data_IF_656365661498
#
_entry.id   IF_656365661498
#
_cell.length_a   1.000
_cell.length_b   1.000
_cell.length_c   1.000
_cell.angle_alpha   90.00
_cell.angle_beta   90.00
_cell.angle_gamma   90.00
#
_symmetry.space_group_name_H-M   'P 1'
#
loop_
_entity.id
_entity.type
_entity.pdbx_description
1 polymer ?
#
# COMPACT_ATOMS: atom_id res chain seq x y z
N UNK A 1 -16.53 -9.01 3.98
CA UNK A 1 -16.29 -8.22 4.63
C UNK A 1 -15.17 -7.76 4.08
N UNK A 2 -15.09 -6.10 3.72
CA UNK A 2 -14.02 -5.67 3.45
C UNK A 2 -13.32 -5.61 4.68
N UNK A 3 -11.75 -5.64 4.06
CA UNK A 3 -10.40 -5.45 5.20
C UNK A 3 -10.07 -4.38 4.91
N UNK A 4 -9.97 -3.65 6.37
CA UNK A 4 -9.79 -2.05 6.29
C UNK A 4 -9.01 -1.66 5.52
N UNK A 5 -8.78 -1.02 4.36
CA UNK A 5 -7.68 0.04 4.10
C UNK A 5 -6.55 0.47 4.69
N UNK A 6 -5.20 -0.03 4.53
CA UNK A 6 -4.32 1.00 5.55
C UNK A 6 -5.12 2.56 5.30
N UNK A 7 -4.87 3.34 6.38
CA UNK A 7 -5.70 4.69 6.43
C UNK A 7 -4.11 5.42 5.28
N UNK A 8 -2.92 5.50 6.10
CA UNK A 8 -1.80 5.63 5.39
C UNK A 8 -1.75 5.57 3.72
N UNK A 9 -2.10 4.34 3.41
CA UNK A 9 -2.55 3.76 1.90
C UNK A 9 -3.15 4.81 0.98
N UNK A 10 -4.35 4.76 1.65
CA UNK A 10 -5.60 5.57 1.28
C UNK A 10 -5.18 7.49 1.03
N UNK A 11 -4.43 7.69 2.12
CA UNK A 11 -3.95 9.02 1.77
C UNK A 11 -3.14 9.55 1.02
N UNK A 12 -2.08 8.65 0.87
CA UNK A 12 -1.43 8.31 -0.58
C UNK A 12 -1.98 8.32 -1.54
N UNK A 13 -2.74 7.53 -1.58
CA UNK A 13 -3.43 7.30 -3.13
C UNK A 13 -3.99 8.25 -3.38
N UNK A 14 -5.29 8.91 -2.87
CA UNK A 14 -5.47 10.51 -2.63
C UNK A 14 -4.86 11.43 -3.67
N UNK A 15 -3.57 11.25 -2.49
CA UNK A 15 -2.91 13.03 -2.39
C UNK A 15 -2.20 12.51 -4.18
N UNK A 16 -1.69 11.33 -3.99
CA UNK A 16 -1.20 11.13 -5.33
C UNK A 16 -2.07 11.43 -6.71
N UNK A 17 -2.76 11.12 -6.27
CA UNK A 17 -3.99 11.68 -7.70
C UNK A 17 -4.14 13.01 -8.23
N UNK A 18 -4.49 13.58 -7.15
CA UNK A 18 -4.56 15.03 -6.59
C UNK A 18 -3.70 15.75 -7.42
N UNK A 19 -2.38 15.00 -6.64
CA UNK A 19 -0.98 15.87 -7.64
C UNK A 19 -0.71 15.49 -8.51
N UNK A 20 -1.47 13.72 -9.22
CA UNK A 20 -0.96 13.56 -11.01
C UNK A 20 -2.03 14.71 -11.86
N UNK A 21 -3.18 15.11 -11.41
CA UNK A 21 -4.54 16.34 -12.10
C UNK A 21 -3.74 17.60 -11.96
N UNK A 22 -2.31 17.73 -11.44
CA UNK A 22 -2.02 19.09 -11.38
C UNK A 22 -0.86 19.12 -12.64
N UNK A 23 -0.19 17.83 -12.89
CA UNK A 23 0.49 18.01 -14.10
C UNK A 23 0.33 18.64 -15.16
N UNK A 24 0.83 19.42 -15.69
CA UNK A 24 0.59 20.20 -17.30
C UNK A 24 1.68 20.00 -18.25
N UNK A 25 1.69 20.31 -19.40
CA UNK A 25 2.61 20.68 -20.28
C UNK A 25 3.86 21.68 -19.84
N UNK A 26 3.52 22.08 -19.11
CA UNK A 26 4.40 23.16 -18.01
C UNK A 26 4.91 22.92 -17.19
N UNK A 27 4.35 22.07 -16.63
CA UNK A 27 5.27 21.61 -15.21
C UNK A 27 4.99 20.11 -15.49
N UNK A 28 5.61 19.16 -15.67
CA UNK A 28 5.93 17.64 -15.79
C UNK A 28 7.25 17.68 -14.66
N UNK A 29 6.98 16.72 -13.73
CA UNK A 29 8.76 16.81 -12.69
C UNK A 29 9.16 15.18 -13.34
N UNK A 30 10.28 15.16 -13.31
CA UNK A 30 10.96 13.76 -13.35
C UNK A 30 10.43 12.43 -13.03
N UNK A 31 10.21 11.63 -13.46
CA UNK A 31 9.51 10.35 -12.82
C UNK A 31 10.13 9.02 -12.51
N UNK A 32 10.22 8.56 -11.90
CA UNK A 32 10.64 6.69 -11.40
C UNK A 32 9.61 6.03 -12.80
N UNK A 33 10.08 4.87 -13.26
CA UNK A 33 9.31 3.78 -13.62
C UNK A 33 7.92 3.62 -13.35
N UNK A 34 7.52 3.39 -12.12
CA UNK A 34 6.75 2.88 -10.95
C UNK A 34 5.39 4.23 -11.56
N UNK A 35 6.04 5.42 -10.56
CA UNK A 35 5.06 6.62 -11.00
C UNK A 35 4.76 7.40 -12.29
N UNK A 36 5.50 6.90 -13.25
CA UNK A 36 5.54 7.19 -14.98
C UNK A 36 4.13 6.27 -15.17
N UNK A 37 4.49 5.13 -14.79
CA UNK A 37 3.24 4.02 -15.19
C UNK A 37 2.06 4.35 -14.60
N UNK A 38 1.98 4.82 -13.09
CA UNK A 38 0.86 5.34 -12.82
C UNK A 38 0.17 6.66 -13.45
N UNK A 39 0.94 7.98 -13.31
CA UNK A 39 0.44 8.67 -13.88
C UNK A 39 0.18 8.70 -15.29
N UNK A 40 0.62 8.02 -16.28
CA UNK A 40 -0.04 7.22 -17.33
C UNK A 40 -1.92 6.71 -17.34
N UNK A 41 -2.19 6.49 -16.50
CA UNK A 41 -3.23 5.75 -15.94
C UNK A 41 -4.22 6.67 -15.59
N UNK A 42 -3.68 7.57 -14.99
CA UNK A 42 -4.81 9.42 -14.29
C UNK A 42 -5.10 9.91 -15.18
N UNK A 43 -3.81 10.58 -16.22
CA UNK A 43 -4.41 11.82 -17.26
C UNK A 43 -3.92 11.20 -18.65
N UNK A 44 -4.28 12.43 -19.15
CA UNK A 44 -3.81 12.25 -20.89
C UNK A 44 -2.25 12.66 -20.64
N UNK A 45 -1.64 11.79 -21.35
CA UNK A 45 -0.58 11.65 -21.57
C UNK A 45 0.21 12.16 -23.07
N UNK A 46 -0.42 12.51 -24.06
CA UNK A 46 -0.15 13.31 -25.33
C UNK A 46 0.88 14.06 -25.44
N UNK A 47 0.88 14.72 -24.50
CA UNK A 47 2.17 15.86 -24.12
C UNK A 47 3.31 15.27 -23.60
N UNK A 48 3.40 14.32 -22.87
CA UNK A 48 5.01 13.22 -22.23
C UNK A 48 5.74 12.91 -23.02
N UNK A 49 7.15 13.48 -23.20
CA UNK A 49 8.55 12.92 -23.61
C UNK A 49 8.92 11.75 -22.66
N UNK A 50 9.42 10.58 -23.45
CA UNK A 50 10.36 9.55 -22.46
C UNK A 50 11.07 10.56 -22.09
N UNK A 51 11.74 11.39 -22.39
CA UNK A 51 12.63 12.20 -21.71
C UNK A 51 12.18 13.08 -20.61
N UNK A 52 11.18 12.86 -20.07
CA UNK A 52 10.74 12.92 -18.49
C UNK A 52 11.15 12.07 -17.75
N UNK A 53 11.19 11.11 -18.37
CA UNK A 53 12.03 9.58 -17.10
C UNK A 53 13.38 9.98 -16.77
N UNK A 54 13.50 10.17 -15.15
CA UNK A 54 14.73 10.21 -14.83
C UNK A 54 15.50 9.37 -14.77
N UNK A 55 15.01 8.01 -14.42
CA UNK A 55 15.92 6.63 -14.61
C UNK A 55 15.68 6.71 -13.06
N UNK A 56 15.91 7.59 -12.18
CA UNK A 56 16.27 7.55 -10.74
C UNK A 56 14.97 6.62 -10.20
N UNK A 57 15.79 5.89 -8.65
CA UNK A 57 15.03 5.17 -7.62
C UNK A 57 13.97 6.27 -6.80
N UNK A 58 14.75 7.18 -6.86
CA UNK A 58 14.09 8.14 -6.20
C UNK A 58 13.25 9.47 -6.93
N UNK A 59 12.15 9.43 -7.48
CA UNK A 59 11.79 10.65 -8.13
C UNK A 59 10.62 12.17 -7.07
N UNK A 60 10.07 12.91 -7.93
CA UNK A 60 9.72 13.88 -7.33
C UNK A 60 8.60 13.38 -6.47
N UNK A 61 7.69 12.16 -6.76
CA UNK A 61 6.40 11.39 -6.33
C UNK A 61 6.87 10.66 -4.94
N UNK A 62 8.05 10.02 -4.74
CA UNK A 62 8.85 9.26 -4.19
C UNK A 62 9.22 10.47 -2.86
N UNK A 63 9.38 11.14 -3.15
CA UNK A 63 9.93 12.42 -2.11
C UNK A 63 8.42 12.80 -1.44
N UNK A 64 7.26 12.92 -2.32
CA UNK A 64 5.78 13.19 -1.59
C UNK A 64 5.46 12.54 -1.10
N UNK A 65 5.12 11.37 -1.32
CA UNK A 65 5.25 9.84 -0.32
C UNK A 65 5.85 10.25 0.79
N UNK A 66 6.97 10.29 0.71
CA UNK A 66 7.60 9.84 1.98
C UNK A 66 7.22 11.51 3.29
N UNK A 67 7.39 12.97 2.12
CA UNK A 67 6.63 13.33 3.31
C UNK A 67 5.04 12.91 3.84
N UNK A 68 4.36 12.30 2.94
CA UNK A 68 3.29 12.18 3.58
C UNK A 68 3.26 11.11 4.61
N UNK A 69 4.02 10.22 4.33
CA UNK A 69 4.48 9.17 5.77
C UNK A 69 4.53 9.70 6.56
N UNK A 70 5.81 11.07 6.45
CA UNK A 70 6.48 11.56 8.04
C UNK A 70 5.30 12.45 8.44
N UNK A 71 4.39 12.91 8.12
CA UNK A 71 3.20 14.37 8.48
C UNK A 71 2.78 13.15 9.17
N UNK A 72 2.30 11.72 8.80
CA UNK A 72 1.19 10.98 8.88
C UNK A 72 1.94 10.35 10.72
N UNK A 73 2.81 9.84 10.50
CA UNK A 73 3.72 9.26 12.00
C UNK A 73 3.64 10.58 12.73
N UNK A 74 3.77 11.72 12.34
CA UNK A 74 4.40 12.72 13.69
C UNK A 74 2.57 13.15 14.22
N UNK A 75 1.58 12.80 13.95
CA UNK A 75 0.23 13.21 14.27
C UNK A 75 -0.64 12.07 15.49
N UNK A 76 0.40 11.51 16.47
CA UNK A 76 -0.20 10.60 17.03
C UNK A 76 -1.03 9.63 16.23
N UNK A 77 -0.40 8.60 16.13
CA UNK A 77 -1.99 7.50 14.87
C UNK A 77 -1.58 6.14 15.99
N UNK A 78 -2.57 5.25 15.77
CA UNK A 78 -2.77 3.94 16.10
C UNK A 78 -1.94 3.45 15.33
N UNK A 79 -0.67 2.81 15.37
CA UNK A 79 -0.44 2.07 14.24
C UNK A 79 -0.42 0.63 14.18
N UNK A 80 -1.56 0.43 15.03
CA UNK A 80 -2.34 -0.92 14.94
C UNK A 80 -3.04 -0.89 13.37
N UNK A 81 -3.47 0.27 13.10
CA UNK A 81 -4.24 0.59 11.81
C UNK A 81 -3.36 -0.22 10.48
N UNK A 82 -2.37 0.42 10.79
CA UNK A 82 -1.17 0.26 9.51
C UNK A 82 -0.83 -1.31 8.82
N UNK A 83 -0.69 -1.68 7.78
CA UNK A 83 -0.18 -2.19 6.88
C UNK A 83 1.20 -2.89 7.15
N UNK A 84 1.54 -4.15 7.16
CA UNK A 84 2.07 -4.85 7.30
C UNK A 84 4.09 -3.86 6.65
N UNK A 85 3.77 -3.26 5.48
CA UNK A 85 4.87 -2.36 4.64
C UNK A 85 5.25 -1.46 5.31
N UNK A 86 3.75 -0.71 6.17
CA UNK A 86 4.50 0.79 6.84
C UNK A 86 4.48 0.36 8.40
N UNK A 87 4.16 -0.61 8.99
CA UNK A 87 4.50 -1.51 9.70
C UNK A 87 5.89 -1.21 10.29
N UNK A 88 6.57 -1.93 9.26
CA UNK A 88 7.55 -2.07 9.29
C UNK A 88 8.79 -1.16 9.19
N UNK A 89 7.87 0.34 8.71
CA UNK A 89 9.27 1.56 8.65
C UNK A 89 9.09 2.07 10.24
N UNK A 90 7.96 1.66 11.17
CA UNK A 90 7.72 2.50 12.23
C UNK A 90 8.19 1.21 13.32
N UNK A 91 8.69 0.40 13.33
CA UNK A 91 8.92 -0.76 14.27
C UNK A 91 9.17 -0.32 15.28
N UNK A 92 10.82 0.67 15.04
CA UNK A 92 11.48 0.93 16.19
C UNK A 92 10.86 1.74 16.99
N UNK A 93 9.83 2.59 16.35
CA UNK A 93 9.28 3.22 17.20
C UNK A 93 7.80 2.83 18.10
N UNK A 94 7.41 1.53 17.64
CA UNK A 94 5.89 0.89 18.20
C UNK A 94 6.61 0.53 20.06
N UNK A 95 5.45 1.29 20.30
CA UNK A 95 5.53 1.60 21.99
C UNK A 95 5.01 -0.24 22.72
N UNK A 96 5.36 -0.83 23.94
CA UNK A 96 4.53 -1.69 24.07
C UNK A 96 2.88 -2.13 24.13
N UNK A 97 2.20 -0.68 23.91
CA UNK A 97 0.86 -0.80 24.20
C UNK A 97 0.47 -1.05 22.48
N UNK A 98 1.22 -0.29 21.63
CA UNK A 98 0.98 -0.96 20.45
C UNK A 98 0.97 -2.57 20.23
N UNK A 99 1.93 -3.05 20.87
CA UNK A 99 2.43 -4.33 20.28
C UNK A 99 1.41 -5.17 21.10
N UNK A 100 0.72 -5.03 21.81
CA UNK A 100 -0.66 -5.43 22.49
C UNK A 100 -1.82 -5.21 21.71
N UNK A 101 -1.71 -4.13 20.83
CA UNK A 101 -2.69 -4.06 20.02
C UNK A 101 -2.46 -4.77 18.65
N UNK A 102 -1.34 -5.00 18.61
CA UNK A 102 -1.61 -5.65 17.22
C UNK A 102 -1.36 -6.97 17.35
N UNK A 103 -1.07 -7.75 18.27
CA UNK A 103 -0.99 -9.28 19.23
C UNK A 103 -2.69 -9.35 19.01
N UNK A 104 -3.24 -8.62 19.04
CA UNK A 104 -5.14 -8.79 19.16
C UNK A 104 -6.08 -8.95 18.01
N UNK A 105 -4.67 -7.70 17.09
CA UNK A 105 -5.25 -8.00 15.63
C UNK A 105 -4.21 -9.51 14.79
N UNK A 106 -3.26 -9.85 15.28
CA UNK A 106 -2.59 -10.82 14.72
C UNK A 106 -3.86 -12.48 15.18
N UNK A 107 -4.46 -12.42 16.67
CA UNK A 107 -5.04 -13.36 17.04
C UNK A 107 -6.04 -13.82 15.99
N UNK A 108 -6.90 -12.10 16.09
CA UNK A 108 -8.36 -12.26 15.54
C UNK A 108 -7.98 -13.04 13.72
N UNK A 109 -6.68 -12.46 13.35
CA UNK A 109 -6.33 -12.87 11.69
C UNK A 109 -6.11 -14.27 11.86
N UNK A 110 -5.28 -15.18 12.77
CA UNK A 110 -4.96 -16.03 12.96
C UNK A 110 -6.42 -17.01 13.09
N UNK A 111 -7.33 -16.73 14.13
CA UNK A 111 -8.73 -17.72 14.45
C UNK A 111 -9.54 -17.60 12.90
N UNK A 112 -9.58 -16.41 11.61
CA UNK A 112 -10.07 -16.11 10.67
C UNK A 112 -9.48 -17.64 9.49
N UNK A 113 -8.20 -17.28 9.58
CA UNK A 113 -7.32 -18.39 8.74
C UNK A 113 -7.50 -19.80 9.05
N UNK A 114 -7.70 -19.71 10.35
CA UNK A 114 -8.04 -21.37 10.74
C UNK A 114 -9.53 -21.69 10.14
N UNK A 115 -10.58 -20.73 10.75
CA UNK A 115 -11.95 -20.98 10.22
C UNK A 115 -11.97 -20.89 8.52
N UNK A 116 -11.33 -20.73 7.75
CA UNK A 116 -11.57 -20.42 6.65
C UNK A 116 -10.90 -22.00 6.23
N UNK A 117 -9.56 -22.59 6.80
CA UNK A 117 -9.09 -23.68 6.71
C UNK A 117 -10.28 -24.55 7.06
N UNK A 118 -10.65 -24.79 7.83
CA UNK A 118 -11.76 -25.35 8.83
C UNK A 118 -13.15 -25.56 7.73
N UNK A 119 -13.20 -24.26 7.29
CA UNK A 119 -14.91 -24.62 6.06
C UNK A 119 -14.19 -25.07 4.95
N UNK A 120 -13.21 -25.61 4.65
CA UNK A 120 -12.60 -26.01 3.57
C UNK A 120 -13.43 -28.01 3.11
N UNK A 121 -14.07 -28.08 2.73
CA UNK A 121 -14.98 -29.44 2.38
C UNK A 121 -13.69 -30.38 1.76
N UNK A 122 -13.27 -31.31 2.38
CA UNK A 122 -12.09 -32.28 1.42
C UNK A 122 -12.50 -32.40 0.13
N UNK A 123 -13.97 -32.43 -0.27
CA UNK A 123 -14.40 -32.60 -1.39
C UNK A 123 -14.76 -31.48 -2.21
N UNK A 124 -14.57 -30.12 -2.12
CA UNK A 124 -14.23 -29.29 -3.13
C UNK A 124 -13.32 -28.76 -3.76
N UNK A 125 -12.92 -27.86 -4.89
CA UNK A 125 -11.75 -27.79 -5.82
C UNK A 125 -10.66 -27.37 -4.79
N UNK A 126 -9.25 -27.93 -4.74
CA UNK A 126 -8.30 -27.85 -4.34
C UNK A 126 -8.13 -26.16 -4.64
N UNK A 127 -7.49 -25.48 -3.60
CA UNK A 127 -7.03 -24.10 -3.56
C UNK A 127 -5.92 -24.07 -3.94
N UNK A 128 -5.30 -23.26 -4.88
CA UNK A 128 -4.56 -23.68 -5.40
C UNK A 128 -3.19 -22.54 -4.80
N UNK A 129 -1.68 -22.79 -4.86
CA UNK A 129 -1.09 -22.22 -4.10
C UNK A 129 -1.63 -20.71 -4.49
N UNK A 130 -1.55 -20.19 -5.67
CA UNK A 130 -1.50 -18.78 -5.82
C UNK A 130 -3.17 -18.02 -5.35
N UNK A 131 -3.87 -18.96 -5.34
CA UNK A 131 -5.21 -18.74 -4.55
C UNK A 131 -4.80 -18.63 -2.87
N UNK A 132 -3.92 -19.47 -2.54
CA UNK A 132 -3.46 -18.93 -1.33
C UNK A 132 -2.45 -17.72 -0.92
N UNK A 133 -1.85 -17.13 -2.19
CA UNK A 133 -0.89 -16.18 -1.82
C UNK A 133 -1.79 -14.82 -2.25
N UNK A 134 -2.83 -14.96 -3.36
CA UNK A 134 -3.29 -14.05 -3.29
C UNK A 134 -4.64 -13.78 -1.96
N UNK A 135 -5.00 -15.26 -1.34
CA UNK A 135 -5.60 -14.48 -0.10
C UNK A 135 -4.67 -13.67 0.76
N UNK A 136 -3.37 -14.38 0.93
CA UNK A 136 -1.74 -13.46 1.70
C UNK A 136 -2.01 -12.01 1.50
N UNK A 137 -1.77 -11.45 -0.09
CA UNK A 137 -1.67 -10.55 -0.53
C UNK A 137 -2.77 -9.23 0.03
N UNK A 138 -4.02 -10.27 -0.26
CA UNK A 138 -5.02 -9.62 -0.01
C UNK A 138 -4.96 -8.72 1.33
N UNK A 139 -5.17 -10.04 2.32
CA UNK A 139 -4.93 -9.78 3.93
C UNK A 139 -3.74 -9.46 4.19
N UNK A 140 -2.52 -9.58 3.72
CA UNK A 140 -1.42 -8.19 4.23
C UNK A 140 -1.49 -7.11 3.73
N UNK A 141 -1.80 -6.50 2.48
CA UNK A 141 -2.01 -5.48 2.49
C UNK A 141 -0.93 -4.85 1.96
N UNK A 142 -0.13 -5.49 0.93
CA UNK A 142 0.97 -6.06 0.21
C UNK A 142 0.73 -5.24 -0.98
N UNK A 143 -0.25 -5.14 -1.68
CA UNK A 143 -0.60 -4.46 -2.91
C UNK A 143 -0.10 -4.65 -3.76
N UNK A 144 0.90 -6.34 -3.98
CA UNK A 144 1.56 -6.65 -4.66
C UNK A 144 1.02 -7.88 -5.70
N UNK A 145 0.27 -7.15 -6.47
CA UNK A 145 -0.40 -7.83 -7.83
C UNK A 145 0.57 -9.08 -8.24
N UNK A 146 0.58 -10.16 -8.25
CA UNK A 146 1.78 -10.96 -8.75
C UNK A 146 1.27 -11.30 -10.27
#
# INVERSE_FOLDING_TARGET
>A
MEIPNCPLCEKIKREKINLYKSFSKDFFPPLCKEHFKEVCKVIDTSFISWDNFSGEENCFVCEFERKIEEEFYKNNIDYSELCLYHLKKVRDKLTPKDYEKLVLKWERFREMVIRLIESYDYNSEKITFDDFYLILDHLLGTGKRI
#
